data_IF_888468438581
#
_entry.id   IF_888468438581
#
_cell.length_a   1.000
_cell.length_b   1.000
_cell.length_c   1.000
_cell.angle_alpha   90.00
_cell.angle_beta   90.00
_cell.angle_gamma   90.00
#
_symmetry.space_group_name_H-M   'P 1'
#
loop_
_entity.id
_entity.type
_entity.pdbx_description
1 polymer ?
#
# COMPACT_ATOMS: atom_id res chain seq x y z
N UNK A 1 -12.19 -3.88 5.82
CA UNK A 1 -13.33 -4.55 5.18
C UNK A 1 -12.81 -5.44 4.28
N UNK A 2 -12.66 -6.54 4.60
CA UNK A 2 -11.85 -7.57 4.56
C UNK A 2 -10.82 -8.53 5.46
N UNK A 3 -9.70 -9.42 4.47
CA UNK A 3 -8.74 -9.51 5.47
C UNK A 3 -7.65 -8.55 5.57
N UNK A 4 -6.77 -8.62 6.41
CA UNK A 4 -6.01 -7.58 6.69
C UNK A 4 -4.46 -8.41 6.25
N UNK A 5 -3.70 -7.78 5.01
CA UNK A 5 -2.67 -8.49 4.33
C UNK A 5 -1.39 -8.07 5.20
N UNK A 6 -0.32 -8.49 5.93
CA UNK A 6 0.73 -8.28 6.63
C UNK A 6 2.30 -8.70 5.95
N UNK A 7 2.84 -8.17 5.51
CA UNK A 7 3.92 -8.08 4.68
C UNK A 7 5.43 -7.32 5.70
N UNK A 8 6.04 -8.31 6.54
CA UNK A 8 7.71 -8.06 6.79
C UNK A 8 8.54 -7.34 5.67
N UNK A 9 9.07 -6.61 6.91
CA UNK A 9 10.21 -5.35 6.24
C UNK A 9 11.15 -5.21 7.70
N UNK A 10 12.45 -5.17 6.52
CA UNK A 10 13.74 -4.74 7.49
C UNK A 10 14.28 -3.75 6.97
N UNK A 11 14.73 -2.94 7.98
CA UNK A 11 14.92 -1.54 7.96
C UNK A 11 16.29 -1.94 7.52
N UNK A 12 17.33 -1.24 6.42
CA UNK A 12 18.57 -1.60 6.00
C UNK A 12 19.28 0.01 6.18
N UNK A 13 20.71 -0.19 5.49
CA UNK A 13 20.81 1.40 5.21
C UNK A 13 20.22 1.96 4.29
N UNK A 14 19.52 1.36 3.60
CA UNK A 14 18.91 1.93 1.72
C UNK A 14 18.20 2.76 2.26
N UNK A 15 17.39 2.02 3.62
CA UNK A 15 15.94 2.94 3.84
C UNK A 15 16.08 4.08 4.65
N UNK A 16 17.30 4.50 5.27
CA UNK A 16 17.46 5.56 5.98
C UNK A 16 18.14 6.76 6.08
N UNK A 17 18.11 7.87 6.78
CA UNK A 17 18.84 8.93 6.03
C UNK A 17 19.98 9.11 7.35
N UNK A 18 20.60 10.36 6.79
CA UNK A 18 22.18 10.44 8.06
C UNK A 18 21.92 10.37 9.42
N UNK A 19 20.70 10.31 9.68
CA UNK A 19 20.02 10.46 11.45
C UNK A 19 19.95 9.03 11.67
N UNK A 20 19.99 7.75 10.41
CA UNK A 20 19.46 6.46 10.93
C UNK A 20 18.21 6.37 11.26
N UNK A 21 17.45 7.23 10.81
CA UNK A 21 15.26 6.51 10.76
C UNK A 21 15.60 6.73 9.12
N UNK A 22 14.09 6.16 9.26
CA UNK A 22 13.69 6.27 7.89
C UNK A 22 13.29 7.20 7.05
N UNK A 23 13.99 7.35 5.78
CA UNK A 23 13.66 8.62 5.16
C UNK A 23 12.14 8.50 5.00
N UNK A 24 11.42 9.69 5.09
CA UNK A 24 9.69 10.34 5.06
C UNK A 24 9.67 9.63 3.96
N UNK A 25 10.38 9.91 2.57
CA UNK A 25 9.75 9.50 1.14
C UNK A 25 9.83 7.90 1.44
N UNK A 26 10.50 7.59 1.47
CA UNK A 26 10.76 5.73 1.94
C UNK A 26 10.07 4.81 2.32
N UNK A 27 8.77 5.54 3.31
CA UNK A 27 7.79 4.67 3.17
C UNK A 27 6.28 4.36 2.09
N UNK A 28 6.62 5.66 1.41
CA UNK A 28 5.77 5.47 -0.02
C UNK A 28 6.34 4.03 -0.70
N UNK A 29 7.45 3.63 -0.89
CA UNK A 29 8.18 2.96 -2.00
C UNK A 29 8.01 1.61 -1.12
N UNK A 30 7.63 1.76 0.59
CA UNK A 30 7.76 0.23 1.15
C UNK A 30 5.94 0.15 0.74
N UNK A 31 5.39 0.95 1.11
CA UNK A 31 3.99 0.76 1.03
C UNK A 31 3.48 -0.24 -0.63
N UNK A 32 4.35 0.81 -1.34
CA UNK A 32 4.13 0.42 -2.57
C UNK A 32 4.56 -1.45 -2.90
N UNK A 33 5.25 -1.82 -2.53
CA UNK A 33 6.28 -3.15 -2.26
C UNK A 33 5.36 -4.60 -1.32
N UNK A 34 4.83 -3.85 -0.13
CA UNK A 34 3.63 -4.39 0.13
C UNK A 34 2.22 -4.97 -0.49
N UNK A 35 1.98 -3.43 -0.87
CA UNK A 35 0.37 -3.68 -2.33
C UNK A 35 0.99 -4.58 -3.38
N UNK A 36 2.00 -4.91 -3.86
CA UNK A 36 2.87 -5.51 -5.17
C UNK A 36 2.56 -6.71 -4.39
N UNK A 37 3.19 -7.13 -3.58
CA UNK A 37 2.93 -8.63 -2.79
C UNK A 37 2.12 -8.84 -2.42
N UNK A 38 1.16 -7.92 -1.98
CA UNK A 38 -0.53 -8.18 -1.84
C UNK A 38 -1.31 -9.03 -3.18
N UNK A 39 -1.72 -7.61 -4.28
CA UNK A 39 -2.12 -8.23 -4.99
C UNK A 39 -1.69 -7.93 -6.29
N UNK A 40 -0.25 -8.91 -6.01
CA UNK A 40 0.19 -8.78 -7.56
C UNK A 40 -0.66 -10.37 -7.92
N UNK A 41 -1.00 -10.61 -9.02
CA UNK A 41 -2.12 -12.21 -9.27
C UNK A 41 -3.53 -11.96 -8.94
N UNK A 42 -3.69 -10.95 -8.78
CA UNK A 42 -5.16 -10.39 -7.83
C UNK A 42 -5.37 -9.34 -8.80
N UNK A 43 -4.64 -8.21 -9.36
CA UNK A 43 -5.00 -6.53 -9.08
C UNK A 43 -4.38 -6.48 -10.80
N UNK A 44 -3.65 -7.46 -11.22
CA UNK A 44 -3.14 -7.43 -12.62
C UNK A 44 -2.82 -7.90 -13.67
N UNK A 45 -4.58 -8.59 -13.81
CA UNK A 45 -5.20 -9.70 -14.73
C UNK A 45 -5.48 -8.84 -16.21
N UNK A 46 -5.10 -9.62 -17.36
CA UNK A 46 -5.95 -9.11 -18.66
C UNK A 46 -4.87 -8.20 -18.81
N UNK A 47 -5.55 -7.39 -20.12
CA UNK A 47 -5.01 -6.40 -21.00
C UNK A 47 -5.36 -4.95 -20.09
N UNK A 48 -5.63 -4.19 -19.24
CA UNK A 48 -5.78 -3.61 -18.22
C UNK A 48 -4.59 -3.18 -18.06
N UNK A 49 -4.26 -1.66 -17.89
CA UNK A 49 -3.04 -1.29 -16.52
C UNK A 49 -3.40 -1.88 -15.36
N UNK A 50 -4.59 -1.93 -14.93
CA UNK A 50 -4.88 -1.84 -13.36
C UNK A 50 -5.34 -0.46 -12.73
N UNK A 51 -4.08 -1.12 -11.22
CA UNK A 51 -4.91 0.48 -10.06
C UNK A 51 -3.62 1.09 -10.58
N UNK A 52 -3.68 2.25 -10.14
CA UNK A 52 -2.88 3.92 -10.22
C UNK A 52 -2.93 4.29 -8.99
N UNK A 53 -2.04 4.96 -8.18
CA UNK A 53 -2.28 5.89 -7.11
C UNK A 53 -2.80 7.42 -7.55
N UNK A 54 -4.12 7.69 -6.92
CA UNK A 54 -4.29 8.96 -7.35
C UNK A 54 -4.36 9.54 -6.22
N UNK A 55 -4.13 9.77 -5.48
CA UNK A 55 -4.06 10.01 -3.64
C UNK A 55 -3.63 9.53 -3.27
N UNK A 56 -3.05 10.27 -2.05
CA UNK A 56 -2.34 9.63 -1.13
C UNK A 56 -1.91 10.57 0.31
N UNK A 57 -2.12 9.88 1.55
CA UNK A 57 -1.46 11.43 2.79
C UNK A 57 -0.64 10.27 3.45
N UNK A 58 0.55 10.52 4.16
CA UNK A 58 0.80 9.97 4.93
C UNK A 58 1.00 10.35 6.06
N UNK A 59 0.47 9.69 7.65
CA UNK A 59 0.84 10.21 8.67
C UNK A 59 2.28 9.63 9.50
N UNK A 60 2.98 10.65 10.00
CA UNK A 60 4.09 9.75 10.97
C UNK A 60 4.17 10.25 12.20
N UNK A 61 3.93 9.04 12.90
CA UNK A 61 3.47 9.16 14.25
C UNK A 61 4.73 8.45 15.29
N UNK A 62 5.82 7.77 14.99
CA UNK A 62 7.33 7.57 15.38
C UNK A 62 8.02 6.94 14.48
N UNK A 63 9.28 7.68 14.36
CA UNK A 63 10.56 7.01 13.36
C UNK A 63 10.64 5.70 13.54
N UNK A 64 10.90 5.00 12.36
CA UNK A 64 11.37 3.60 11.81
C UNK A 64 13.08 3.88 12.41
N UNK A 65 13.94 2.95 12.70
CA UNK A 65 15.30 3.12 12.66
C UNK A 65 15.89 2.14 12.10
N UNK A 66 17.52 2.22 11.54
CA UNK A 66 17.92 1.28 11.33
C UNK A 66 18.00 0.00 12.13
N UNK A 67 17.83 -1.29 11.09
CA UNK A 67 17.85 -2.27 11.78
C UNK A 67 16.45 -3.24 12.24
N UNK A 68 15.59 -2.14 12.85
CA UNK A 68 14.35 -2.46 13.16
C UNK A 68 13.47 -3.33 12.16
N UNK A 69 12.83 -4.25 12.79
CA UNK A 69 11.64 -5.18 11.90
C UNK A 69 10.34 -4.52 12.09
N UNK A 70 9.60 -4.50 10.83
CA UNK A 70 8.20 -3.78 10.53
C UNK A 70 7.23 -4.75 9.57
N UNK A 71 6.33 -4.82 10.40
CA UNK A 71 5.39 -5.26 9.38
C UNK A 71 4.43 -4.09 8.27
N UNK A 72 4.15 -4.12 7.22
CA UNK A 72 3.18 -3.18 6.45
C UNK A 72 1.58 -3.89 6.87
N UNK A 73 1.04 -3.55 7.71
CA UNK A 73 -0.43 -4.49 7.46
C UNK A 73 -1.41 -2.99 6.29
N UNK A 74 -1.75 -3.82 5.46
CA UNK A 74 -2.53 -3.37 4.34
C UNK A 74 -4.58 -3.82 4.10
N UNK A 75 -5.08 -2.58 4.56
CA UNK A 75 -6.59 -3.49 3.94
C UNK A 75 -7.54 -2.64 3.09
N UNK A 76 -8.11 -3.02 2.29
CA UNK A 76 -9.40 -2.15 1.66
C UNK A 76 -9.90 -1.77 2.45
N UNK A 77 -10.24 -0.40 3.01
CA UNK A 77 -11.14 0.70 3.83
C UNK A 77 -12.16 0.78 2.63
N UNK A 78 -12.49 0.84 1.23
CA UNK A 78 -13.81 1.37 0.25
C UNK A 78 -13.47 0.96 -0.82
N UNK A 79 -14.57 -0.10 -1.48
CA UNK A 79 -14.63 -0.32 -2.92
C UNK A 79 -15.77 0.67 -3.41
N UNK A 80 -15.41 1.39 -4.14
CA UNK A 80 -15.89 2.08 -5.60
C UNK A 80 -16.29 1.31 -6.50
N UNK A 81 -17.02 2.48 -7.75
CA UNK A 81 -17.20 1.87 -9.20
C UNK A 81 -15.71 1.75 -9.82
N UNK A 82 -15.19 2.19 -9.51
CA UNK A 82 -13.86 2.66 -10.69
C UNK A 82 -12.29 2.96 -9.59
N UNK A 83 -12.44 2.98 -8.14
CA UNK A 83 -11.63 3.21 -7.36
C UNK A 83 -11.41 2.34 -5.93
N UNK A 84 -10.29 2.03 -5.35
CA UNK A 84 -10.18 1.74 -4.25
C UNK A 84 -9.94 2.50 -3.20
N UNK A 85 -10.46 2.52 -1.73
CA UNK A 85 -9.24 3.17 -0.82
C UNK A 85 -8.75 2.22 0.18
N UNK A 86 -7.33 2.36 0.24
CA UNK A 86 -6.16 1.34 1.16
C UNK A 86 -5.64 2.37 2.63
N UNK A 87 -5.74 1.56 3.50
CA UNK A 87 -4.96 1.82 4.62
C UNK A 87 -3.85 1.02 4.75
N UNK A 88 -2.44 1.33 5.11
CA UNK A 88 -1.28 0.43 5.26
C UNK A 88 -0.66 1.16 6.35
N UNK A 89 -0.72 -0.16 7.27
CA UNK A 89 0.23 0.79 9.05
C UNK A 89 0.89 0.11 9.23
N UNK A 90 2.16 1.13 9.25
CA UNK A 90 3.90 0.21 9.81
C UNK A 90 4.07 0.31 11.53
N UNK A 91 4.12 -1.33 11.75
CA UNK A 91 3.46 -1.47 12.81
C UNK A 91 4.65 -2.31 13.16
N UNK A 92 5.83 -1.82 14.44
CA UNK A 92 7.14 -2.45 15.09
C UNK A 92 6.81 -2.39 16.42
N UNK A 93 7.09 -3.65 16.98
CA UNK A 93 6.48 -4.02 18.11
C UNK A 93 5.57 -3.36 18.91
N UNK A 94 4.39 -3.71 17.94
CA UNK A 94 2.66 -3.46 18.57
C UNK A 94 2.60 -1.61 18.03
N UNK A 95 3.35 -1.63 18.18
CA UNK A 95 3.20 0.22 17.55
C UNK A 95 3.02 0.42 16.30
N UNK A 96 2.19 1.51 16.21
CA UNK A 96 1.97 1.76 14.53
C UNK A 96 2.90 3.15 14.38
N UNK A 97 4.04 3.57 13.53
CA UNK A 97 4.63 4.08 13.49
C UNK A 97 4.60 5.33 12.46
N UNK A 98 3.77 4.76 11.47
CA UNK A 98 2.97 5.47 10.27
C UNK A 98 2.14 5.12 9.59
N UNK A 99 1.25 5.75 8.61
CA UNK A 99 -0.42 5.41 8.08
C UNK A 99 -0.03 5.81 7.13
N UNK A 100 -0.49 5.14 5.97
CA UNK A 100 -0.56 5.57 4.51
C UNK A 100 -2.04 5.30 4.58
N UNK A 101 -2.53 6.02 3.90
CA UNK A 101 -4.19 6.25 3.34
C UNK A 101 -3.87 6.92 1.86
N UNK A 102 -4.23 6.13 0.89
CA UNK A 102 -4.49 6.30 -0.65
C UNK A 102 -5.61 5.83 -1.03
N UNK A 103 -5.71 6.30 -2.38
CA UNK A 103 -6.93 5.83 -3.06
C UNK A 103 -6.24 5.74 -4.28
N UNK A 104 -6.63 4.18 -4.98
CA UNK A 104 -6.42 3.66 -5.96
C UNK A 104 -7.26 3.84 -7.31
N UNK A 105 -7.36 4.44 -8.62
CA UNK A 105 -8.08 4.39 -10.05
C UNK A 105 -7.71 3.36 -10.45
N UNK A 106 -8.77 2.38 -11.23
CA UNK A 106 -8.36 1.10 -12.02
C UNK A 106 -9.03 1.78 -13.57
N UNK A 107 -8.06 1.81 -13.89
CA UNK A 107 -7.90 2.25 -15.66
C UNK A 107 -7.61 1.26 -16.57
N UNK A 108 -8.21 1.75 -17.46
CA UNK A 108 -7.92 0.76 -18.78
C UNK A 108 -6.73 1.46 -19.84
N UNK A 109 -6.67 0.43 -21.02
CA UNK A 109 -5.48 0.47 -21.66
C UNK A 109 -5.67 2.25 -22.11
N UNK A 110 -6.56 2.91 -22.38
CA UNK A 110 -6.63 4.29 -22.50
C UNK A 110 -6.31 5.18 -21.62
N UNK A 111 -5.78 4.44 -20.34
CA UNK A 111 -5.65 5.29 -18.77
C UNK A 111 -6.71 6.14 -18.73
N UNK A 112 -7.98 5.63 -19.17
CA UNK A 112 -9.29 6.36 -18.49
C UNK A 112 -9.72 5.35 -17.22
N UNK A 113 -10.51 6.25 -15.96
CA UNK A 113 -11.23 5.50 -15.22
C UNK A 113 -11.92 3.86 -16.30
N UNK A 114 -11.77 2.96 -15.04
CA UNK A 114 -12.68 1.97 -15.72
C UNK A 114 -13.63 1.40 -14.76
N UNK A 115 -14.56 1.01 -14.51
CA UNK A 115 -15.58 0.09 -14.22
C UNK A 115 -14.48 -1.21 -13.49
N UNK A 116 -14.67 -1.61 -11.96
CA UNK A 116 -13.93 -2.29 -11.58
C UNK A 116 -14.48 -3.35 -11.24
N UNK A 117 -13.91 -4.41 -12.84
CA UNK A 117 -14.76 -6.13 -12.99
C UNK A 117 -14.93 -6.09 -11.67
N UNK A 118 -16.66 -6.74 -11.61
CA UNK A 118 -17.49 -7.65 -10.57
C UNK A 118 -16.67 -8.85 -9.65
N UNK A 119 -15.97 -9.60 -10.79
CA UNK A 119 -15.27 -10.89 -10.41
C UNK A 119 -13.75 -9.95 -9.10
N UNK A 120 -13.54 -9.24 -10.04
CA UNK A 120 -12.17 -9.09 -9.13
C UNK A 120 -12.39 -8.32 -7.94
N UNK A 121 -13.91 -7.36 -7.68
CA UNK A 121 -14.29 -6.45 -6.64
C UNK A 121 -15.09 -7.93 -5.56
N UNK A 122 -15.15 -8.87 -5.81
CA UNK A 122 -15.30 -9.92 -5.17
C UNK A 122 -14.07 -10.50 -4.48
N UNK A 123 -13.16 -10.40 -5.33
CA UNK A 123 -11.68 -11.09 -5.00
C UNK A 123 -10.80 -10.08 -3.76
N UNK A 124 -11.20 -9.02 -4.17
CA UNK A 124 -10.45 -7.95 -2.85
C UNK A 124 -11.58 -7.36 -1.73
N UNK A 125 -12.47 -8.11 -2.28
CA UNK A 125 -13.64 -7.54 -0.78
C UNK A 125 -13.15 -8.91 0.60
#
# INVERSE_FOLDING_TARGET
>A
MGAIHKFPFSICYADTDAGGIVYHGRYIEIAERARMNWLHGVAMVGDDVGFVVRELSVKYLQPLKLGEDLIVESEITNIGAASLGIEQKFVHDDDVCAIINLTVAYIGADMKPKRIPDELAVRLA
#
